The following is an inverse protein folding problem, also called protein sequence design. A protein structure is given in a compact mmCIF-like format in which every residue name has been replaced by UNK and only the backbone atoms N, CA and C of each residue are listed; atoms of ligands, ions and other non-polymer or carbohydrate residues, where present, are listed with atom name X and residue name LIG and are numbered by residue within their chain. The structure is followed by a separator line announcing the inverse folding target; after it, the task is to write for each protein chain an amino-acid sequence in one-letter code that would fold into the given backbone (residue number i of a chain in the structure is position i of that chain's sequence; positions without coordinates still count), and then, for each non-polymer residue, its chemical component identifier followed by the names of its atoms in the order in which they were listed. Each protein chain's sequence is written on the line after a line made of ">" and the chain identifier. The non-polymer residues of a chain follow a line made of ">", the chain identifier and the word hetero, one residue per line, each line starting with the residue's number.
data_IF_317303044287
#
_entry.id   IF_317303044287
#
_cell.length_a   1.000
_cell.length_b   1.000
_cell.length_c   1.000
_cell.angle_alpha   90.00
_cell.angle_beta   90.00
_cell.angle_gamma   90.00
#
_symmetry.space_group_name_H-M   'P 1'
#
loop_
_entity.id
_entity.type
_entity.pdbx_description
1 polymer ?
#
# COMPACT_ATOMS: atom_id res chain seq x y z
N UNK A 1 7.21 19.22 9.17
CA UNK A 1 8.26 19.43 8.61
C UNK A 1 8.99 18.85 7.11
N UNK A 2 9.12 17.85 7.43
CA UNK A 2 9.44 16.71 5.59
C UNK A 2 8.50 17.30 4.65
N UNK A 3 6.98 17.12 4.95
CA UNK A 3 5.80 17.68 3.18
C UNK A 3 6.29 19.23 3.25
N UNK A 4 6.86 19.97 4.07
CA UNK A 4 7.41 21.56 3.51
C UNK A 4 8.55 21.42 2.33
N UNK A 5 9.59 20.73 3.17
CA UNK A 5 10.56 20.64 2.55
C UNK A 5 10.77 19.99 0.83
N UNK A 6 10.38 18.91 0.67
CA UNK A 6 9.83 18.57 -0.26
C UNK A 6 9.02 18.84 -1.61
N UNK A 7 7.79 20.08 -1.08
CA UNK A 7 7.45 20.67 -2.22
C UNK A 7 8.24 22.01 -2.44
N UNK A 8 9.39 22.54 -1.88
CA UNK A 8 10.73 23.68 -2.42
C UNK A 8 11.24 22.67 -3.49
N UNK A 9 11.80 21.46 -3.51
CA UNK A 9 12.66 20.57 -4.14
C UNK A 9 11.51 20.18 -5.64
N UNK A 10 10.23 20.00 -5.03
CA UNK A 10 9.80 19.92 -6.30
C UNK A 10 9.57 20.90 -7.62
N UNK A 11 9.27 21.95 -7.07
CA UNK A 11 8.97 23.25 -7.96
C UNK A 11 10.64 23.72 -8.28
N UNK A 12 11.62 23.21 -7.94
CA UNK A 12 12.90 23.15 -8.54
C UNK A 12 13.31 22.36 -9.98
N UNK A 13 12.89 20.71 -9.61
CA UNK A 13 12.87 19.99 -10.65
C UNK A 13 11.70 20.52 -11.71
N UNK A 14 10.72 20.70 -11.24
CA UNK A 14 9.64 21.36 -12.36
C UNK A 14 10.52 22.20 -13.10
N UNK A 15 10.63 23.37 -12.58
CA UNK A 15 11.46 24.73 -13.30
C UNK A 15 12.57 24.02 -14.09
N UNK A 16 13.33 23.05 -13.63
CA UNK A 16 14.49 22.39 -14.73
C UNK A 16 14.10 21.77 -16.24
N UNK A 17 13.07 21.22 -16.01
CA UNK A 17 12.34 20.17 -16.85
C UNK A 17 11.31 21.25 -17.92
N UNK A 18 10.84 22.66 -17.55
CA UNK A 18 10.19 23.72 -18.38
C UNK A 18 9.02 23.11 -18.24
N UNK A 19 8.52 22.85 -17.21
CA UNK A 19 7.30 22.28 -17.14
C UNK A 19 6.62 23.31 -15.69
N UNK A 20 4.80 23.98 -16.67
CA UNK A 20 4.25 25.02 -16.15
C UNK A 20 3.80 25.02 -14.92
N UNK A 21 4.14 24.86 -13.94
CA UNK A 21 3.33 24.98 -12.56
C UNK A 21 2.23 25.91 -12.06
N UNK A 22 0.90 25.60 -12.46
CA UNK A 22 -0.07 26.30 -12.27
C UNK A 22 -1.36 26.01 -10.82
N UNK A 23 -0.88 26.84 -10.16
CA UNK A 23 -1.47 26.66 -8.74
C UNK A 23 -3.26 27.10 -8.80
N UNK A 24 -3.88 26.11 -8.41
CA UNK A 24 -5.39 26.18 -8.34
C UNK A 24 -6.25 24.82 -8.06
N UNK A 25 -7.39 24.51 -8.42
CA UNK A 25 -8.28 23.68 -8.05
C UNK A 25 -8.41 23.81 -9.65
N UNK A 26 -7.96 22.70 -10.17
CA UNK A 26 -8.31 22.66 -11.87
C UNK A 26 -9.76 22.14 -12.09
N UNK A 27 -10.43 22.35 -12.88
CA UNK A 27 -11.78 21.99 -13.63
C UNK A 27 -11.91 21.99 -14.57
N UNK A 28 -12.29 20.98 -15.70
CA UNK A 28 -12.18 20.65 -17.12
C UNK A 28 -13.56 20.61 -17.37
N UNK A 29 -13.47 22.16 -17.97
CA UNK A 29 -14.51 23.09 -18.50
C UNK A 29 -14.56 22.82 -20.02
N UNK A 30 -14.09 21.91 -20.78
CA UNK A 30 -14.08 21.32 -22.36
C UNK A 30 -13.50 20.19 -22.56
N UNK A 31 -13.81 19.80 -23.63
CA UNK A 31 -12.39 18.24 -24.29
C UNK A 31 -11.13 18.93 -24.53
N UNK A 32 -10.93 19.67 -24.46
CA UNK A 32 -9.13 20.58 -24.40
C UNK A 32 -9.39 22.01 -23.74
N UNK A 33 -9.92 22.35 -22.63
CA UNK A 33 -9.95 23.14 -21.47
C UNK A 33 -9.85 22.80 -20.17
N UNK A 34 -9.23 23.14 -19.74
CA UNK A 34 -8.60 22.85 -17.72
C UNK A 34 -9.39 24.77 -17.13
N UNK A 35 -9.95 24.52 -16.30
CA UNK A 35 -9.62 26.11 -15.52
C UNK A 35 -8.97 25.74 -14.42
N UNK A 36 -8.19 26.68 -14.14
CA UNK A 36 -8.06 26.07 -12.56
C UNK A 36 -8.14 27.56 -11.36
N UNK A 37 -8.63 27.00 -10.52
CA UNK A 37 -9.33 28.52 -9.87
C UNK A 37 -8.58 28.89 -8.40
N UNK A 38 -7.54 30.20 -8.21
CA UNK A 38 -6.58 29.86 -7.29
C UNK A 38 -7.61 30.48 -5.77
N UNK A 39 -7.05 30.35 -4.59
CA UNK A 39 -8.06 30.96 -3.62
C UNK A 39 -8.46 31.96 -3.22
N UNK A 40 -8.09 32.78 -3.97
CA UNK A 40 -8.81 34.50 -4.18
C UNK A 40 -10.02 34.69 -5.23
N UNK A 41 -10.13 33.48 -5.69
CA UNK A 41 -11.38 33.12 -7.00
C UNK A 41 -10.79 33.43 -8.30
N UNK A 42 -9.43 34.06 -8.20
CA UNK A 42 -9.08 34.65 -10.11
C UNK A 42 -8.54 33.16 -10.76
N UNK A 43 -9.09 33.44 -12.16
CA UNK A 43 -8.79 32.01 -13.11
C UNK A 43 -8.18 31.91 -13.53
N UNK A 44 -7.64 31.01 -14.10
CA UNK A 44 -6.51 30.64 -15.29
C UNK A 44 -6.63 29.85 -16.24
N UNK A 45 -7.15 30.01 -17.74
CA UNK A 45 -7.63 29.16 -18.22
C UNK A 45 -6.43 28.80 -19.35
N UNK A 46 -6.68 27.05 -19.84
CA UNK A 46 -5.24 26.48 -20.42
C UNK A 46 -5.95 25.48 -21.45
N UNK A 47 -6.25 26.08 -22.27
CA UNK A 47 -6.14 25.37 -23.95
C UNK A 47 -4.99 24.10 -24.15
N UNK A 48 -5.40 23.06 -24.29
CA UNK A 48 -4.67 21.65 -24.12
C UNK A 48 -5.15 20.65 -25.03
N UNK A 49 -4.24 19.97 -25.81
CA UNK A 49 -4.66 19.08 -26.88
C UNK A 49 -5.08 17.81 -25.79
N UNK A 50 -4.19 17.41 -24.66
CA UNK A 50 -4.62 16.13 -23.72
C UNK A 50 -4.77 16.69 -22.47
N UNK A 51 -5.35 16.21 -21.92
CA UNK A 51 -5.71 15.92 -20.44
C UNK A 51 -5.40 14.76 -19.31
N UNK A 52 -4.49 14.69 -18.78
CA UNK A 52 -4.37 13.58 -17.51
C UNK A 52 -4.61 13.67 -16.33
N UNK A 53 -5.77 13.36 -15.84
CA UNK A 53 -6.09 13.16 -14.30
C UNK A 53 -5.33 12.35 -13.69
N UNK A 54 -4.82 12.96 -12.47
CA UNK A 54 -3.68 12.50 -11.52
C UNK A 54 -4.51 13.18 -10.11
N UNK A 55 -5.63 13.32 -9.91
CA UNK A 55 -6.27 13.87 -8.67
C UNK A 55 -6.13 12.94 -7.32
N UNK A 56 -5.52 11.93 -7.77
CA UNK A 56 -5.06 10.90 -6.44
C UNK A 56 -6.64 10.07 -5.53
N UNK A 57 -6.16 10.45 -4.68
CA UNK A 57 -7.02 10.01 -3.75
C UNK A 57 -7.27 10.34 -2.11
N UNK A 58 -8.47 10.40 -1.53
CA UNK A 58 -8.40 10.61 0.11
C UNK A 58 -9.01 9.65 0.95
N UNK A 59 -9.07 9.73 1.79
CA UNK A 59 -9.07 9.28 3.47
C UNK A 59 -10.76 8.90 3.57
N UNK A 60 -11.01 8.02 3.38
CA UNK A 60 -12.43 7.08 3.44
C UNK A 60 -13.16 7.34 4.48
N UNK A 61 -14.10 7.87 4.67
CA UNK A 61 -14.65 8.44 6.24
C UNK A 61 -15.04 7.17 6.94
N UNK A 62 -15.09 7.22 7.93
CA UNK A 62 -16.02 6.22 8.38
C UNK A 62 -17.71 6.91 9.45
N UNK A 63 -18.35 6.26 8.92
CA UNK A 63 -19.75 6.62 8.81
C UNK A 63 -20.08 7.18 10.33
N UNK A 64 -20.42 8.11 10.61
CA UNK A 64 -20.71 8.18 12.30
C UNK A 64 -19.26 8.60 13.53
N UNK A 65 -18.15 8.43 12.43
CA UNK A 65 -17.01 9.41 13.46
C UNK A 65 -16.54 10.16 12.81
N UNK A 66 -16.45 11.37 13.16
CA UNK A 66 -15.97 12.85 12.28
C UNK A 66 -14.34 12.80 13.10
N UNK A 67 -13.21 12.69 12.05
CA UNK A 67 -12.06 13.07 11.81
C UNK A 67 -11.92 14.86 12.47
N UNK A 68 -11.74 14.95 13.17
CA UNK A 68 -10.85 16.76 13.80
C UNK A 68 -9.54 17.34 13.41
N UNK A 69 -8.50 15.92 13.42
CA UNK A 69 -7.32 16.06 13.18
C UNK A 69 -6.68 16.66 14.20
N UNK A 70 -6.92 15.75 15.59
CA UNK A 70 -6.60 16.79 16.87
C UNK A 70 -6.57 15.17 17.71
N UNK A 71 -7.99 14.62 18.61
CA UNK A 71 -7.99 13.56 19.07
C UNK A 71 -8.83 12.54 18.20
N UNK A 72 -9.48 12.85 17.30
CA UNK A 72 -9.73 11.54 16.35
C UNK A 72 -9.17 11.87 14.91
N UNK A 73 -7.96 11.20 14.19
CA UNK A 73 -6.96 11.65 13.42
C UNK A 73 -7.54 10.60 11.96
N UNK A 74 -6.80 11.29 10.72
CA UNK A 74 -6.73 10.38 9.72
C UNK A 74 -4.96 10.10 9.82
N UNK A 75 -4.56 9.43 9.21
CA UNK A 75 -3.11 9.39 9.00
C UNK A 75 -2.56 10.99 8.86
N UNK A 76 -3.39 11.49 8.34
CA UNK A 76 -2.58 13.26 8.33
C UNK A 76 -2.16 13.26 9.52
N UNK A 77 -3.12 13.50 10.35
CA UNK A 77 -3.01 14.05 11.94
C UNK A 77 -1.80 13.00 12.53
N UNK A 78 -1.77 11.21 12.61
CA UNK A 78 -1.24 10.89 13.08
C UNK A 78 0.07 10.96 12.94
N UNK A 79 0.88 11.63 11.85
CA UNK A 79 1.92 12.01 11.45
C UNK A 79 2.28 13.01 12.27
N UNK A 80 1.59 14.03 12.65
CA UNK A 80 2.13 15.35 13.21
C UNK A 80 1.40 15.55 14.68
N UNK A 81 0.97 14.10 15.19
CA UNK A 81 0.67 14.38 16.83
C UNK A 81 2.08 14.94 17.59
N UNK A 82 1.19 16.12 18.78
CA UNK A 82 2.37 16.99 19.26
C UNK A 82 2.78 16.42 20.64
N UNK A 83 2.37 15.26 20.87
CA UNK A 83 3.18 14.83 21.79
C UNK A 83 2.03 12.53 21.73
N UNK A 84 3.03 12.30 22.38
CA UNK A 84 2.86 10.35 22.33
C UNK A 84 1.79 10.22 22.99
N UNK A 85 0.91 9.57 22.45
CA UNK A 85 -0.72 9.35 23.17
C UNK A 85 -0.28 8.49 24.76
N UNK A 86 -0.98 8.06 25.43
CA UNK A 86 -0.59 7.28 26.76
C UNK A 86 -1.43 5.93 25.91
N UNK A 87 -2.61 5.61 25.02
CA UNK A 87 -3.40 4.92 24.85
C UNK A 87 -4.20 5.48 23.23
N UNK A 88 -3.75 4.53 22.74
CA UNK A 88 -4.21 4.57 20.85
C UNK A 88 -4.78 3.81 20.15
N UNK A 89 -6.26 3.76 20.01
CA UNK A 89 -7.00 2.78 18.94
C UNK A 89 -7.09 3.23 17.74
N UNK A 90 -6.15 2.02 16.58
CA UNK A 90 -6.60 1.95 15.35
C UNK A 90 -7.43 1.29 14.54
N UNK A 91 -8.43 2.12 14.03
CA UNK A 91 -9.32 1.61 13.38
C UNK A 91 -8.62 0.90 11.65
N UNK A 92 -8.71 -0.14 11.37
CA UNK A 92 -8.21 -1.06 10.49
C UNK A 92 -6.67 -1.40 10.84
N UNK A 93 -6.29 -2.51 10.58
CA UNK A 93 -5.31 -3.45 10.60
C UNK A 93 -4.43 -3.57 9.16
N UNK A 94 -4.75 -2.57 7.93
CA UNK A 94 -4.08 -2.68 6.71
C UNK A 94 -3.00 -1.60 6.88
N UNK A 95 -1.59 -1.75 5.91
CA UNK A 95 -0.41 -1.24 5.85
C UNK A 95 -0.41 -0.11 6.51
N UNK A 96 -1.36 1.07 6.30
CA UNK A 96 -1.28 2.38 7.02
C UNK A 96 -1.33 2.11 8.47
N UNK A 97 -2.21 1.37 9.18
CA UNK A 97 -2.50 1.36 10.45
C UNK A 97 -1.73 0.56 10.83
N UNK A 98 -1.17 -0.62 10.72
CA UNK A 98 0.14 -0.92 11.48
C UNK A 98 1.60 -0.13 11.42
N UNK A 99 1.70 0.65 10.27
CA UNK A 99 2.83 1.39 10.12
C UNK A 99 2.75 2.46 11.47
N UNK A 100 1.17 3.35 11.22
CA UNK A 100 1.43 4.69 12.43
C UNK A 100 1.34 3.93 13.90
N UNK A 101 0.40 2.30 13.73
CA UNK A 101 0.44 1.93 14.82
C UNK A 101 1.71 1.70 15.59
N UNK A 102 2.66 1.18 15.01
CA UNK A 102 4.26 0.49 15.13
C UNK A 102 4.81 1.55 15.47
N UNK A 103 4.84 3.04 14.59
CA UNK A 103 5.59 3.97 15.45
C UNK A 103 5.58 4.49 16.78
N UNK A 104 3.64 5.27 16.74
CA UNK A 104 3.68 5.46 18.11
C UNK A 104 3.79 4.05 19.10
N UNK A 105 3.33 2.95 18.86
CA UNK A 105 3.80 1.73 20.04
C UNK A 105 5.35 2.54 20.94
N UNK A 106 6.31 2.17 19.55
CA UNK A 106 7.78 2.33 19.72
C UNK A 106 8.35 3.12 20.30
N UNK A 107 7.52 4.54 20.30
CA UNK A 107 7.70 5.66 21.39
C UNK A 107 6.68 5.65 22.64
N UNK A 108 6.06 4.81 22.82
CA UNK A 108 5.99 4.67 24.23
C UNK A 108 4.17 4.26 24.49
N UNK A 109 3.64 4.19 23.24
CA UNK A 109 2.15 4.14 23.32
C UNK A 109 1.46 3.13 23.39
N UNK A 110 0.23 2.89 24.47
CA UNK A 110 -0.51 1.02 24.49
C UNK A 110 -1.20 1.50 22.90
N UNK A 111 -0.91 0.42 22.07
CA UNK A 111 -1.81 0.65 21.12
C UNK A 111 -2.17 -0.41 20.68
N UNK A 112 -3.37 -0.24 20.08
CA UNK A 112 -4.52 -1.74 19.95
C UNK A 112 -5.06 -1.06 18.44
N UNK A 113 -5.13 -2.19 17.45
CA UNK A 113 -5.87 -2.33 16.44
C UNK A 113 -6.94 -3.03 16.36
N UNK A 114 -8.33 -2.56 15.79
CA UNK A 114 -9.12 -3.03 15.75
C UNK A 114 -10.13 -3.39 14.10
N UNK A 115 -9.84 -4.38 13.78
CA UNK A 115 -9.66 -5.11 12.27
C UNK A 115 -11.37 -6.08 11.92
N UNK A 116 -12.15 -5.37 11.07
CA UNK A 116 -13.26 -6.16 10.53
C UNK A 116 -12.98 -7.67 10.57
N UNK A 117 -11.48 -7.64 9.59
CA UNK A 117 -11.15 -9.16 9.28
C UNK A 117 -10.44 -9.72 9.81
N UNK A 118 -10.41 -10.86 9.73
CA UNK A 118 -9.79 -11.78 10.30
C UNK A 118 -7.83 -12.42 10.23
N UNK A 119 -7.39 -10.96 9.49
CA UNK A 119 -6.20 -11.05 9.15
C UNK A 119 -5.39 -9.51 9.73
N UNK A 120 -4.36 -9.07 9.24
CA UNK A 120 -2.93 -8.17 8.98
C UNK A 120 -2.74 -7.85 8.26
N UNK A 121 -2.45 -6.60 7.41
CA UNK A 121 -1.40 -6.41 6.26
C UNK A 121 -2.44 -5.96 5.17
N UNK A 122 -3.56 -5.94 5.03
CA UNK A 122 -4.48 -5.57 4.28
C UNK A 122 -4.76 -6.58 3.24
N UNK A 123 -5.18 -6.29 1.93
CA UNK A 123 -5.38 -7.48 0.91
C UNK A 123 -4.32 -7.71 0.01
N UNK A 124 -4.38 -8.85 -0.53
CA UNK A 124 -3.21 -9.50 -0.92
C UNK A 124 -2.05 -10.28 -0.69
N UNK A 125 -1.80 -10.11 1.08
CA UNK A 125 -0.50 -10.38 1.83
C UNK A 125 -1.02 -11.58 1.94
N UNK A 126 -0.04 -12.35 1.79
CA UNK A 126 0.16 -14.31 2.47
C UNK A 126 -0.34 -14.46 3.73
N UNK A 127 -1.32 -15.33 3.78
CA UNK A 127 -2.06 -15.41 5.26
C UNK A 127 -1.12 -16.03 6.05
N UNK A 128 0.03 -17.03 5.40
CA UNK A 128 0.73 -17.65 6.48
C UNK A 128 1.83 -16.29 7.30
N UNK A 129 2.22 -15.47 6.31
CA UNK A 129 3.07 -14.11 6.60
C UNK A 129 2.18 -13.91 7.27
N UNK A 130 1.42 -12.87 6.56
CA UNK A 130 0.08 -12.49 7.95
C UNK A 130 0.51 -12.57 9.31
N UNK A 131 0.08 -14.23 9.55
CA UNK A 131 -0.18 -14.73 10.54
C UNK A 131 0.97 -14.63 11.56
N UNK A 132 2.00 -14.43 11.23
CA UNK A 132 3.51 -14.52 11.18
C UNK A 132 4.14 -13.22 11.83
N UNK A 133 3.70 -12.47 10.46
CA UNK A 133 4.12 -11.04 11.10
C UNK A 133 3.10 -10.32 12.10
N UNK A 134 1.62 -10.77 12.43
CA UNK A 134 0.72 -10.09 13.22
C UNK A 134 1.51 -10.86 14.85
N UNK A 135 2.56 -11.91 14.97
CA UNK A 135 2.85 -12.59 16.24
C UNK A 135 4.09 -11.70 16.46
N UNK A 136 4.92 -11.01 15.42
CA UNK A 136 6.05 -10.64 15.69
C UNK A 136 5.60 -9.30 16.44
N UNK A 137 5.08 -8.46 15.77
CA UNK A 137 4.26 -7.08 16.39
C UNK A 137 3.11 -7.62 17.77
N UNK A 138 2.59 -8.87 17.83
CA UNK A 138 2.28 -8.90 19.40
C UNK A 138 3.68 -8.61 20.45
N UNK A 139 4.47 -9.15 20.07
CA UNK A 139 5.88 -9.58 21.24
C UNK A 139 6.21 -8.35 21.34
N UNK A 140 6.30 -7.30 20.42
CA UNK A 140 6.67 -5.98 20.68
C UNK A 140 5.86 -5.18 21.23
N UNK A 141 4.51 -5.92 21.79
CA UNK A 141 3.20 -4.95 22.41
C UNK A 141 2.10 -4.53 21.62
N UNK A 142 2.32 -4.77 20.78
CA UNK A 142 0.76 -4.19 19.66
C UNK A 142 -0.04 -5.14 19.74
N UNK A 143 -1.30 -4.63 20.41
CA UNK A 143 -2.52 -5.46 20.55
C UNK A 143 -3.20 -5.14 19.11
N UNK A 144 -4.12 -6.39 18.63
CA UNK A 144 -5.31 -6.93 17.76
C UNK A 144 -6.11 -7.27 18.49
N UNK A 145 -7.13 -6.77 17.81
CA UNK A 145 -8.74 -7.28 17.90
C UNK A 145 -9.22 -7.69 16.30
N UNK A 146 -8.75 -9.01 16.17
CA UNK A 146 -9.65 -9.08 14.59
C UNK A 146 -11.08 -9.27 14.48
N UNK A 147 -11.31 -9.88 13.71
CA UNK A 147 -13.22 -10.00 13.29
C UNK A 147 -14.19 -8.80 14.62
N UNK A 148 -13.49 -8.10 14.05
CA UNK A 148 -13.87 -7.23 15.36
C UNK A 148 -14.60 -5.66 14.73
N UNK A 149 -16.02 -5.38 14.67
CA UNK A 149 -16.23 -3.76 14.85
C UNK A 149 -16.56 -2.86 15.49
N UNK A 150 -15.99 -1.95 14.51
CA UNK A 150 -16.42 -0.47 15.38
C UNK A 150 -17.95 0.17 15.08
N UNK A 151 -18.61 0.13 16.09
CA UNK A 151 -19.85 0.72 16.17
C UNK A 151 -20.36 2.07 16.05
N UNK A 152 -19.26 2.46 16.84
CA UNK A 152 -19.15 4.22 16.90
C UNK A 152 -18.55 4.45 18.08
N UNK A 153 -17.97 5.85 17.81
CA UNK A 153 -16.36 6.27 18.87
C UNK A 153 -17.51 7.79 19.52
N UNK A 154 -17.13 8.11 20.81
CA UNK A 154 -17.92 8.97 21.92
C UNK A 154 -16.35 9.99 22.23
N UNK A 155 -16.35 11.38 22.14
CA UNK A 155 -15.30 12.30 22.55
C UNK A 155 -16.06 12.30 24.23
N UNK A 156 -15.73 12.35 25.42
CA UNK A 156 -15.47 12.46 26.46
C UNK A 156 -15.50 13.56 26.77
N UNK A 157 -15.87 14.25 28.17
CA UNK A 157 -15.80 15.78 28.44
C UNK A 157 -14.10 15.48 28.97
N UNK A 158 -13.86 14.51 29.84
CA UNK A 158 -12.39 14.41 30.24
C UNK A 158 -11.06 14.13 28.54
N UNK A 159 -11.65 14.40 27.81
CA UNK A 159 -10.75 14.76 26.48
C UNK A 159 -10.54 13.30 26.00
N UNK A 160 -10.71 12.26 26.47
CA UNK A 160 -10.49 10.73 26.02
C UNK A 160 -12.05 10.57 25.18
N UNK A 161 -11.31 9.28 24.35
CA UNK A 161 -12.29 8.73 23.42
C UNK A 161 -13.04 7.21 23.79
N UNK A 162 -14.05 7.06 23.70
CA UNK A 162 -14.71 5.62 24.11
C UNK A 162 -14.74 5.14 22.54
N UNK A 163 -14.58 4.25 22.41
CA UNK A 163 -14.74 3.40 21.12
C UNK A 163 -15.45 2.24 21.25
N UNK A 164 -17.20 2.22 20.54
CA UNK A 164 -18.18 0.83 20.92
C UNK A 164 -17.31 0.08 20.11
N UNK A 165 -16.94 -1.41 20.25
CA UNK A 165 -16.82 -2.26 19.49
C UNK A 165 -17.69 -3.65 19.65
N UNK A 166 -18.10 -4.64 18.73
CA UNK A 166 -18.59 -5.87 18.76
C UNK A 166 -17.64 -6.79 17.73
N UNK A 167 -17.93 -8.70 18.14
CA UNK A 167 -17.52 -9.02 17.30
C UNK A 167 -18.07 -9.12 15.65
N UNK A 168 -17.49 -9.55 14.99
CA UNK A 168 -17.93 -8.82 13.24
C UNK A 168 -19.02 -9.81 13.40
N UNK A 169 -19.42 -10.86 13.65
CA UNK A 169 -20.65 -12.09 13.50
C UNK A 169 -21.60 -11.89 14.24
N UNK A 170 -21.72 -10.30 15.21
CA UNK A 170 -22.48 -9.49 16.18
C UNK A 170 -22.26 -10.86 17.58
N UNK A 171 -22.55 -10.08 18.76
CA UNK A 171 -22.55 -10.16 19.77
C UNK A 171 -22.34 -9.28 20.88
N UNK A 172 -21.61 -9.28 22.03
CA UNK A 172 -21.95 -8.28 23.09
C UNK A 172 -21.20 -7.11 22.88
N UNK A 173 -21.00 -6.23 23.15
CA UNK A 173 -20.60 -4.43 22.49
C UNK A 173 -19.56 -4.52 24.40
N UNK A 174 -18.48 -4.31 23.52
CA UNK A 174 -17.17 -3.49 24.59
C UNK A 174 -17.10 -2.44 24.04
N UNK A 175 -16.75 -1.40 25.30
CA UNK A 175 -16.17 -0.24 25.17
C UNK A 175 -14.38 -0.32 25.14
N UNK A 176 -13.71 -0.10 24.44
CA UNK A 176 -12.37 0.65 24.63
C UNK A 176 -12.04 2.03 24.80
N UNK A 177 -11.93 2.79 25.52
CA UNK A 177 -11.14 3.98 26.30
C UNK A 177 -9.88 4.68 25.60
N UNK A 178 -9.52 5.21 24.80
CA UNK A 178 -8.61 5.94 24.20
C UNK A 178 -7.89 7.46 23.94
N UNK A 179 -6.85 7.57 24.09
CA UNK A 179 -6.45 9.49 24.02
C UNK A 179 -6.49 10.02 22.21
N UNK A 180 -6.35 8.89 21.92
CA UNK A 180 -6.29 9.50 20.29
C UNK A 180 -6.80 8.18 19.45
N UNK A 181 -7.58 8.16 18.97
CA UNK A 181 -8.18 7.20 17.73
C UNK A 181 -7.82 7.91 16.24
N UNK A 182 -7.15 6.96 15.97
CA UNK A 182 -6.57 6.72 14.21
C UNK A 182 -8.01 6.10 13.54
N UNK A 183 -8.40 6.52 12.15
CA UNK A 183 -9.24 6.35 11.56
C UNK A 183 -8.22 6.12 9.82
N UNK A 184 -8.05 4.80 9.85
CA UNK A 184 -7.72 4.03 8.72
C UNK A 184 -8.19 2.88 7.71
N UNK A 185 -9.36 3.06 7.78
CA UNK A 185 -10.30 1.78 7.37
C UNK A 185 -9.97 1.98 5.00
N UNK A 186 -9.20 3.06 4.96
CA UNK A 186 -9.04 2.50 3.96
C UNK A 186 -8.77 4.11 3.09
N UNK A 187 -8.95 4.29 1.92
CA UNK A 187 -8.86 5.65 0.65
C UNK A 187 -9.46 5.05 -0.47
N UNK A 188 -9.90 6.17 -0.78
CA UNK A 188 -10.96 6.36 -1.97
C UNK A 188 -10.83 7.21 -3.06
N UNK A 189 -10.80 7.39 -4.41
CA UNK A 189 -10.54 8.07 -5.67
C UNK A 189 -11.08 9.41 -5.14
N UNK A 190 -10.47 10.52 -5.24
CA UNK A 190 -10.52 11.81 -5.74
C UNK A 190 -11.01 12.48 -6.72
N UNK A 191 -12.57 12.77 -7.24
CA UNK A 191 -13.09 13.25 -8.46
C UNK A 191 -14.22 14.49 -7.87
N UNK A 192 -13.91 14.94 -7.41
CA UNK A 192 -15.16 15.80 -6.92
C UNK A 192 -14.75 17.02 -7.24
N UNK A 193 -15.46 17.83 -7.64
CA UNK A 193 -15.59 19.14 -8.66
C UNK A 193 -14.66 19.27 -10.35
N UNK A 194 -14.01 17.78 -10.56
CA UNK A 194 -13.37 17.63 -11.20
C UNK A 194 -14.74 18.08 -12.85
N UNK A 195 -15.28 18.38 -12.83
CA UNK A 195 -16.47 17.94 -14.16
C UNK A 195 -16.05 16.85 -15.21
N UNK A 196 -16.56 15.60 -14.23
CA UNK A 196 -16.32 14.26 -15.12
C UNK A 196 -17.78 14.29 -15.66
N UNK A 197 -19.12 15.04 -14.75
CA UNK A 197 -20.17 15.08 -15.23
C UNK A 197 -20.56 15.78 -16.18
N UNK A 198 -20.01 16.97 -16.48
CA UNK A 198 -20.49 17.70 -17.45
C UNK A 198 -20.33 17.28 -18.58
N UNK A 199 -19.23 16.25 -18.59
CA UNK A 199 -18.53 15.85 -19.82
C UNK A 199 -19.31 13.95 -20.20
N UNK A 200 -19.92 13.66 -19.19
CA UNK A 200 -20.52 12.26 -18.98
C UNK A 200 -19.51 11.38 -18.86
N UNK A 201 -18.61 11.75 -18.21
CA UNK A 201 -17.62 10.65 -18.01
C UNK A 201 -17.95 10.13 -16.70
N UNK A 202 -18.36 8.93 -16.60
CA UNK A 202 -19.38 8.08 -15.48
C UNK A 202 -18.42 7.75 -14.64
N UNK A 203 -17.93 7.29 -13.14
CA UNK A 203 -16.95 6.53 -12.34
C UNK A 203 -17.68 5.18 -12.48
N UNK A 204 -17.18 4.41 -11.94
CA UNK A 204 -17.30 2.66 -11.20
C UNK A 204 -18.14 2.39 -10.36
N UNK A 205 -18.74 1.82 -9.58
CA UNK A 205 -19.55 1.71 -8.23
C UNK A 205 -18.55 1.92 -6.74
N UNK A 206 -16.97 2.22 -7.42
CA UNK A 206 -16.20 2.65 -6.21
C UNK A 206 -15.70 3.94 -6.60
N UNK A 207 -16.30 4.94 -7.42
CA UNK A 207 -15.81 6.13 -7.69
C UNK A 207 -14.29 5.95 -8.32
N UNK A 208 -13.91 5.36 -8.98
CA UNK A 208 -12.94 5.23 -9.74
C UNK A 208 -13.09 5.72 -11.35
N UNK A 209 -12.25 6.61 -12.00
CA UNK A 209 -12.36 6.81 -13.55
C UNK A 209 -12.40 5.25 -14.05
N UNK A 210 -13.26 5.01 -15.30
CA UNK A 210 -13.05 3.61 -15.94
C UNK A 210 -12.12 4.20 -17.33
N UNK A 211 -11.14 3.25 -17.51
CA UNK A 211 -9.69 3.41 -18.73
C UNK A 211 -9.95 2.68 -19.24
N UNK A 212 -9.34 2.08 -20.39
CA UNK A 212 -8.70 1.79 -21.46
C UNK A 212 -7.52 1.40 -21.20
N UNK A 213 -6.85 0.26 -22.04
CA UNK A 213 -5.46 0.19 -21.88
C UNK A 213 -4.45 0.85 -22.17
N UNK A 214 -5.10 2.03 -22.86
CA UNK A 214 -3.87 3.32 -22.95
C UNK A 214 -4.14 4.33 -21.65
N UNK A 215 -4.95 4.38 -20.99
CA UNK A 215 -5.37 5.26 -19.78
C UNK A 215 -6.39 5.91 -20.38
N UNK A 216 -6.81 6.07 -21.09
CA UNK A 216 -8.00 6.90 -22.00
C UNK A 216 -9.26 6.52 -21.20
N UNK A 217 -9.99 7.33 -20.93
CA UNK A 217 -11.94 7.56 -20.78
C UNK A 217 -11.90 6.93 -21.82
N UNK A 218 -13.40 7.52 -21.65
CA UNK A 218 -14.19 7.33 -22.83
C UNK A 218 -14.20 8.51 -24.16
N UNK A 219 -13.51 9.76 -23.48
CA UNK A 219 -13.15 10.74 -24.96
C UNK A 219 -11.98 10.50 -24.31
N UNK A 220 -11.42 10.39 -25.49
CA UNK A 220 -10.19 10.18 -26.23
C UNK A 220 -9.10 10.94 -25.90
N UNK A 221 -9.16 11.92 -26.18
CA UNK A 221 -7.80 12.98 -25.26
C UNK A 221 -7.57 13.38 -23.78
N UNK A 222 -8.48 12.34 -23.36
CA UNK A 222 -9.05 12.72 -21.82
C UNK A 222 -8.19 11.41 -20.95
N UNK A 223 -7.26 11.51 -19.82
CA UNK A 223 -6.70 9.95 -19.54
C UNK A 223 -6.62 10.21 -18.06
N UNK A 224 -6.65 9.07 -17.49
CA UNK A 224 -6.78 8.83 -16.00
C UNK A 224 -5.50 8.07 -15.18
N UNK A 225 -4.90 8.43 -14.38
CA UNK A 225 -3.92 7.22 -13.98
C UNK A 225 -3.61 7.94 -12.08
N UNK A 226 -3.09 6.47 -11.63
CA UNK A 226 -2.94 6.37 -10.13
C UNK A 226 -4.10 5.72 -9.30
N UNK A 227 -4.05 6.50 -8.21
CA UNK A 227 -5.32 6.30 -7.08
C UNK A 227 -6.55 6.31 -7.69
N UNK A 228 -6.99 7.25 -8.79
CA UNK A 228 -8.62 7.34 -9.26
C UNK A 228 -8.74 6.55 -10.32
N UNK A 229 -7.69 5.75 -10.99
CA UNK A 229 -8.51 4.53 -12.02
C UNK A 229 -8.03 2.91 -10.80
N UNK A 230 -8.53 1.84 -11.62
CA UNK A 230 -8.19 0.87 -11.47
C UNK A 230 -6.72 -0.12 -10.83
N UNK A 231 -6.86 -0.64 -9.64
CA UNK A 231 -5.60 -1.20 -9.42
C UNK A 231 -5.08 -0.99 -8.17
N UNK A 232 -3.68 -1.14 -7.78
CA UNK A 232 -3.32 -0.98 -6.50
C UNK A 232 -3.20 0.56 -6.59
N UNK A 233 -3.34 1.06 -5.34
CA UNK A 233 -3.08 2.01 -4.43
C UNK A 233 -1.48 2.44 -3.92
N UNK A 234 -1.30 2.68 -4.86
CA UNK A 234 0.76 2.33 -4.30
C UNK A 234 1.38 3.29 -5.32
N UNK A 235 2.40 4.58 -4.96
CA UNK A 235 2.83 5.17 -5.52
C UNK A 235 3.50 4.89 -6.90
N UNK A 236 4.55 4.23 -6.76
CA UNK A 236 5.76 3.58 -7.65
C UNK A 236 4.69 3.08 -9.15
N UNK A 237 3.36 2.49 -8.86
CA UNK A 237 2.26 2.00 -9.73
C UNK A 237 1.67 3.33 -10.44
N UNK A 238 1.47 4.39 -9.69
CA UNK A 238 0.69 5.55 -9.94
C UNK A 238 1.87 6.50 -11.07
N UNK A 239 3.13 5.88 -10.76
CA UNK A 239 4.83 6.90 -11.14
C UNK A 239 4.63 5.88 -12.84
N UNK A 240 4.35 4.24 -12.62
CA UNK A 240 4.91 3.80 -13.96
C UNK A 240 3.98 3.96 -15.01
N UNK A 241 2.48 4.30 -14.92
CA UNK A 241 1.00 4.33 -15.02
C UNK A 241 1.34 6.06 -15.81
N UNK A 242 1.86 6.75 -15.28
CA UNK A 242 2.15 8.01 -15.30
C UNK A 242 3.07 8.09 -16.83
N UNK A 243 4.23 7.39 -16.90
CA UNK A 243 5.23 7.58 -17.58
C UNK A 243 4.75 6.93 -18.93
N UNK A 244 4.27 5.70 -18.65
CA UNK A 244 3.43 4.69 -20.22
C UNK A 244 2.43 5.47 -21.09
N UNK A 245 1.58 6.06 -19.71
CA UNK A 245 0.65 6.94 -20.71
C UNK A 245 1.13 7.98 -21.53
N UNK A 246 2.09 8.72 -21.11
CA UNK A 246 2.02 9.93 -21.93
C UNK A 246 3.59 8.84 -23.38
N UNK A 247 3.94 8.58 -22.44
CA UNK A 247 4.45 7.55 -23.78
C UNK A 247 3.68 7.16 -24.80
N UNK A 248 2.61 6.60 -24.73
CA UNK A 248 1.15 6.25 -25.30
C UNK A 248 1.02 7.39 -25.94
N UNK A 249 0.89 8.61 -25.04
CA UNK A 249 0.42 9.89 -26.31
C UNK A 249 1.28 10.09 -27.14
N UNK A 250 2.41 10.12 -27.17
CA UNK A 250 3.59 10.19 -27.95
C UNK A 250 3.74 8.96 -29.02
N UNK A 251 3.07 7.77 -28.98
CA UNK A 251 2.72 6.49 -30.10
C UNK A 251 3.45 5.90 -29.81
N UNK A 252 4.49 5.71 -28.46
CA UNK A 252 4.85 4.46 -27.82
C UNK A 252 3.28 3.40 -27.88
N UNK A 253 4.26 1.98 -27.23
CA UNK A 253 3.34 0.72 -26.33
C UNK A 253 3.43 1.43 -25.07
N UNK A 254 2.33 0.34 -24.76
CA UNK A 254 1.70 0.72 -23.61
C UNK A 254 1.44 -0.57 -22.94
N UNK A 255 1.80 -1.03 -21.47
CA UNK A 255 2.31 -2.29 -21.24
C UNK A 255 2.48 -1.74 -19.68
N UNK A 256 1.55 -2.39 -18.60
CA UNK A 256 2.43 -2.62 -17.33
C UNK A 256 1.45 -4.16 -16.85
N UNK A 257 1.96 -4.93 -15.96
CA UNK A 257 1.74 -5.81 -15.40
C UNK A 257 1.32 -6.10 -14.40
N UNK A 258 0.46 -5.48 -13.38
CA UNK A 258 -0.41 -5.46 -12.12
C UNK A 258 0.68 -6.87 -11.53
N UNK A 259 0.41 -7.75 -12.06
CA UNK A 259 1.10 -9.04 -11.50
C UNK A 259 2.52 -8.77 -10.80
N UNK A 260 3.32 -8.06 -11.32
CA UNK A 260 4.64 -7.55 -11.12
C UNK A 260 4.98 -6.12 -10.09
N UNK A 261 3.90 -5.97 -9.55
CA UNK A 261 3.58 -4.59 -8.77
C UNK A 261 3.66 -4.89 -7.50
N UNK A 262 4.97 -4.81 -6.66
CA UNK A 262 5.50 -5.08 -5.72
C UNK A 262 4.66 -4.14 -4.36
N UNK A 263 4.25 -4.72 -3.41
CA UNK A 263 3.59 -4.31 -1.90
C UNK A 263 5.02 -4.42 -1.06
N UNK A 264 4.94 -3.25 -0.37
CA UNK A 264 5.92 -3.11 0.83
C UNK A 264 4.83 -2.78 2.63
N UNK A 265 5.49 -2.95 3.29
CA UNK A 265 4.72 -2.68 4.93
C UNK A 265 6.49 -2.57 6.01
N UNK A 266 6.51 -1.26 5.77
CA UNK A 266 7.85 -0.29 6.42
C UNK A 266 7.91 -0.38 7.99
N UNK A 267 6.94 -1.32 8.62
CA UNK A 267 7.23 -1.82 9.78
C UNK A 267 8.92 -2.45 10.14
N UNK A 268 9.10 -2.96 11.50
CA UNK A 268 10.28 -3.55 11.36
C UNK A 268 9.74 -5.08 12.35
N UNK A 269 9.97 -6.58 11.85
CA UNK A 269 10.61 -6.45 10.71
C UNK A 269 9.36 -5.90 9.63
N UNK A 270 10.26 -5.74 8.68
CA UNK A 270 9.44 -5.41 7.36
C UNK A 270 8.40 -6.60 6.27
N UNK A 271 7.45 -6.29 5.87
CA UNK A 271 6.48 -7.06 4.90
C UNK A 271 6.95 -6.86 3.60
N UNK A 272 7.32 -7.90 2.71
CA UNK A 272 7.27 -7.27 1.12
C UNK A 272 6.75 -8.37 0.56
N UNK A 273 5.92 -8.56 -0.54
CA UNK A 273 5.90 -9.61 -1.61
C UNK A 273 5.38 -8.86 -2.86
N UNK A 274 5.35 -9.87 -4.18
CA UNK A 274 5.21 -9.57 -5.63
C UNK A 274 4.66 -11.23 -6.05
N UNK A 275 3.78 -10.67 -7.37
CA UNK A 275 3.48 -11.90 -7.56
C UNK A 275 2.04 -12.47 -6.78
N UNK A 276 1.55 -13.57 -6.92
CA UNK A 276 0.60 -14.58 -6.31
C UNK A 276 0.93 -15.02 -4.21
N UNK A 277 -0.30 -15.28 -3.27
CA UNK A 277 -0.59 -15.07 -2.32
C UNK A 277 -0.97 -16.79 -2.84
N UNK A 278 -0.49 -17.52 -1.87
CA UNK A 278 -1.02 -19.40 -1.78
C UNK A 278 -2.84 -18.80 -1.94
N UNK A 279 -3.41 -18.03 -1.12
CA UNK A 279 -4.62 -18.00 -1.22
C UNK A 279 -5.16 -17.70 -2.91
N UNK A 280 -4.37 -16.96 -3.48
CA UNK A 280 -4.97 -16.97 -4.44
C UNK A 280 -4.42 -17.81 -5.80
N UNK A 281 -3.63 -18.71 -5.46
CA UNK A 281 -3.56 -19.81 -6.43
C UNK A 281 -4.38 -20.65 -6.23
N UNK A 282 -4.67 -21.47 -5.12
CA UNK A 282 -5.31 -21.77 -3.98
C UNK A 282 -6.99 -22.11 -5.35
N UNK A 283 -7.16 -20.75 -5.13
CA UNK A 283 -8.75 -20.30 -5.61
C UNK A 283 -8.58 -20.43 -7.40
N UNK A 284 -7.40 -20.07 -7.91
CA UNK A 284 -7.25 -19.92 -9.23
C UNK A 284 -7.06 -21.66 -10.22
N UNK A 285 -6.79 -22.80 -9.30
CA UNK A 285 -6.92 -24.25 -9.20
C UNK A 285 -5.59 -24.32 -9.62
N UNK A 286 -4.47 -23.46 -9.11
CA UNK A 286 -2.99 -23.64 -9.84
C UNK A 286 -2.25 -24.56 -8.88
N UNK A 287 -1.73 -25.80 -9.84
CA UNK A 287 -0.75 -26.59 -8.97
C UNK A 287 0.67 -26.02 -8.74
N UNK A 288 0.77 -25.70 -7.63
CA UNK A 288 2.29 -24.77 -7.18
C UNK A 288 2.83 -25.66 -6.24
N UNK A 289 4.39 -25.39 -5.76
CA UNK A 289 5.67 -25.73 -4.89
C UNK A 289 5.71 -24.71 -4.39
N UNK A 290 6.12 -24.98 -2.69
CA UNK A 290 6.42 -24.12 -2.12
C UNK A 290 7.95 -24.08 -1.48
N UNK A 291 9.03 -23.34 -1.40
CA UNK A 291 9.84 -23.15 -0.62
C UNK A 291 10.11 -21.86 0.25
N UNK A 292 10.40 -22.46 1.37
CA UNK A 292 10.76 -21.17 2.82
C UNK A 292 12.32 -21.67 3.10
N UNK A 293 12.58 -20.26 3.47
CA UNK A 293 13.72 -20.50 4.33
C UNK A 293 13.92 -19.21 5.83
N UNK A 294 13.61 -19.40 6.80
CA UNK A 294 13.80 -18.79 8.10
C UNK A 294 15.11 -17.60 8.07
N UNK A 295 14.82 -16.16 8.44
CA UNK A 295 16.25 -15.55 8.31
C UNK A 295 16.94 -16.38 9.88
N UNK A 296 15.98 -16.73 10.53
CA UNK A 296 16.96 -17.49 11.79
C UNK A 296 18.06 -18.13 11.31
N UNK A 297 18.37 -18.88 10.09
CA UNK A 297 19.45 -19.30 9.20
C UNK A 297 20.56 -18.77 8.29
N UNK A 298 19.91 -17.68 8.27
CA UNK A 298 20.84 -16.54 7.50
C UNK A 298 21.60 -15.92 8.56
N UNK A 299 22.97 -16.03 7.55
CA UNK A 299 24.43 -15.68 7.96
C UNK A 299 24.53 -14.12 8.49
N UNK A 300 23.75 -13.40 7.75
CA UNK A 300 23.82 -11.49 7.92
C UNK A 300 22.69 -11.50 9.01
N UNK A 301 21.84 -11.90 8.83
CA UNK A 301 20.67 -11.65 9.91
C UNK A 301 21.36 -12.19 11.58
N UNK A 302 21.69 -13.20 11.19
CA UNK A 302 22.22 -13.62 12.50
C UNK A 302 23.61 -13.14 13.04
N UNK A 303 24.46 -12.43 12.31
CA UNK A 303 25.37 -11.68 12.67
C UNK A 303 24.72 -10.08 13.31
N UNK A 304 23.62 -9.63 12.77
CA UNK A 304 23.42 -8.45 13.27
C UNK A 304 22.05 -8.37 14.52
N UNK A 305 22.42 -9.85 14.85
CA UNK A 305 21.24 -10.32 15.79
C UNK A 305 19.55 -9.73 15.51
N UNK A 306 19.39 -10.03 14.07
CA UNK A 306 18.17 -9.09 13.12
C UNK A 306 17.28 -10.58 12.74
N UNK A 307 16.58 -11.58 13.34
CA UNK A 307 16.68 -12.74 12.94
C UNK A 307 15.19 -13.32 12.69
N UNK A 308 14.21 -12.71 13.16
CA UNK A 308 12.82 -12.82 13.08
C UNK A 308 12.46 -12.32 11.34
N UNK A 309 11.50 -13.66 11.26
CA UNK A 309 10.85 -14.11 10.27
C UNK A 309 10.82 -14.96 9.14
N UNK A 310 11.05 -14.99 7.09
CA UNK A 310 11.53 -16.34 6.52
C UNK A 310 11.17 -15.32 5.41
N UNK A 311 11.76 -16.08 4.16
CA UNK A 311 11.20 -15.71 2.99
C UNK A 311 10.71 -17.10 2.28
N UNK A 312 9.19 -16.56 1.77
CA UNK A 312 8.21 -17.68 1.31
C UNK A 312 8.56 -17.46 -0.34
N UNK A 313 8.66 -18.77 -1.01
CA UNK A 313 8.71 -18.77 -2.52
C UNK A 313 7.23 -19.40 -3.02
N UNK A 314 6.72 -19.54 -4.11
CA UNK A 314 5.80 -20.50 -4.63
C UNK A 314 6.13 -20.57 -6.22
N UNK A 315 6.70 -21.71 -6.61
CA UNK A 315 6.36 -22.10 -7.68
C UNK A 315 5.83 -22.98 -8.46
N UNK A 316 5.79 -22.74 -9.62
CA UNK A 316 4.80 -23.64 -10.64
C UNK A 316 5.23 -25.02 -10.70
N UNK A 317 4.43 -26.25 -10.27
CA UNK A 317 4.92 -27.68 -10.01
C UNK A 317 5.35 -28.26 -11.36
N UNK A 318 4.87 -27.66 -12.44
CA UNK A 318 5.12 -28.24 -13.82
C UNK A 318 6.38 -27.81 -14.89
N UNK A 319 7.03 -26.30 -14.11
CA UNK A 319 7.28 -25.55 -15.25
C UNK A 319 8.14 -24.48 -14.00
N UNK A 320 8.12 -25.09 -12.69
CA UNK A 320 9.44 -24.35 -12.02
C UNK A 320 9.25 -22.61 -12.05
N UNK A 321 8.10 -22.57 -12.38
CA UNK A 321 7.94 -20.58 -12.61
C UNK A 321 7.92 -20.04 -11.50
N UNK A 322 8.66 -18.59 -10.82
CA UNK A 322 8.15 -18.24 -9.98
C UNK A 322 7.02 -17.62 -10.03
N UNK A 323 5.59 -18.14 -9.16
CA UNK A 323 4.35 -17.36 -8.88
C UNK A 323 3.94 -16.32 -7.94
N UNK A 324 4.68 -16.09 -7.43
CA UNK A 324 4.87 -15.63 -6.22
C UNK A 324 6.13 -15.44 -5.34
N UNK A 325 6.85 -14.51 -4.34
CA UNK A 325 7.26 -14.52 -3.44
C UNK A 325 6.50 -12.86 -2.31
N UNK A 326 7.37 -14.14 -1.09
CA UNK A 326 6.59 -13.20 -0.05
C UNK A 326 7.68 -13.50 1.00
N UNK A 327 8.24 -12.16 1.65
CA UNK A 327 9.32 -11.92 2.44
C UNK A 327 8.87 -11.42 3.86
N UNK A 328 8.91 -11.93 5.09
CA UNK A 328 8.60 -11.23 6.11
C UNK A 328 9.88 -10.97 6.92
N UNK A 329 10.85 -10.03 7.28
CA UNK A 329 11.95 -10.15 8.04
C UNK A 329 12.94 -8.63 7.53
N UNK A 330 14.41 -8.32 7.91
CA UNK A 330 15.23 -7.23 7.54
C UNK A 330 15.66 -7.01 5.75
N UNK A 331 15.10 -6.64 6.03
CA UNK A 331 15.43 -6.05 4.23
C UNK A 331 14.71 -6.08 3.29
N UNK A 332 13.39 -6.64 3.95
CA UNK A 332 12.61 -7.47 2.82
C UNK A 332 12.12 -6.02 1.77
N UNK A 333 11.67 -4.83 1.94
CA UNK A 333 11.48 -3.91 0.71
C UNK A 333 12.57 -3.81 -0.25
N UNK A 334 13.94 -3.42 -0.08
CA UNK A 334 14.78 -3.86 -0.73
C UNK A 334 15.11 -5.35 -1.72
N UNK A 335 14.73 -6.54 -1.06
CA UNK A 335 14.68 -7.53 -1.81
C UNK A 335 13.58 -7.95 -2.73
N UNK A 336 12.44 -7.47 -2.23
CA UNK A 336 11.33 -7.65 -3.11
C UNK A 336 11.68 -7.43 -4.80
N UNK A 337 12.44 -5.93 -4.71
CA UNK A 337 12.73 -5.45 -6.36
C UNK A 337 13.60 -6.94 -7.01
N UNK A 338 14.48 -7.44 -6.31
CA UNK A 338 14.95 -8.73 -6.61
C UNK A 338 14.01 -9.84 -7.57
N UNK A 339 13.13 -9.89 -6.41
CA UNK A 339 11.91 -10.78 -6.78
C UNK A 339 10.88 -10.17 -7.97
N UNK A 340 10.67 -8.97 -8.24
CA UNK A 340 9.89 -7.97 -8.65
C UNK A 340 10.86 -8.20 -10.16
N UNK A 341 11.84 -7.72 -10.41
CA UNK A 341 12.97 -8.60 -11.36
C UNK A 341 13.01 -10.15 -12.30
N UNK A 342 13.08 -10.73 -11.45
CA UNK A 342 12.40 -11.95 -11.71
C UNK A 342 11.64 -12.50 -11.86
N UNK A 343 10.00 -12.02 -11.86
CA UNK A 343 9.17 -12.28 -11.88
C UNK A 343 8.63 -11.99 -13.52
N UNK A 344 9.57 -10.49 -13.86
CA UNK A 344 9.09 -9.51 -14.86
C UNK A 344 9.80 -10.47 -16.45
N UNK A 345 11.07 -11.05 -15.63
CA UNK A 345 11.57 -11.89 -16.71
C UNK A 345 11.37 -13.67 -16.64
N UNK A 346 9.82 -14.19 -16.09
CA UNK A 346 9.42 -15.30 -16.00
C UNK A 346 9.92 -15.98 -15.18
N UNK A 347 11.38 -15.73 -14.34
CA UNK A 347 12.15 -17.04 -14.36
C UNK A 347 11.80 -17.80 -13.49
N UNK A 348 12.09 -19.18 -12.99
CA UNK A 348 12.21 -20.35 -12.39
C UNK A 348 12.97 -20.06 -11.10
N UNK A 349 12.54 -21.21 -10.06
CA UNK A 349 13.25 -20.52 -8.93
C UNK A 349 14.31 -21.49 -9.14
N UNK A 350 14.63 -22.67 -10.20
CA UNK A 350 16.07 -22.98 -10.34
C UNK A 350 17.09 -21.91 -10.88
N UNK A 351 16.64 -20.95 -11.32
CA UNK A 351 17.58 -19.59 -12.27
C UNK A 351 17.71 -18.87 -11.10
N UNK A 352 17.35 -18.43 -10.06
CA UNK A 352 17.01 -17.78 -9.08
C UNK A 352 18.12 -18.60 -8.05
N UNK A 353 17.94 -19.72 -7.77
CA UNK A 353 19.07 -20.88 -6.75
C UNK A 353 20.10 -20.77 -7.34
N UNK A 354 20.66 -20.92 -8.68
CA UNK A 354 21.51 -20.61 -9.26
C UNK A 354 22.32 -19.48 -9.04
N UNK A 355 22.08 -18.01 -9.17
CA UNK A 355 22.74 -17.15 -9.11
C UNK A 355 23.23 -17.02 -7.44
N UNK A 356 24.22 -16.27 -8.08
CA UNK A 356 25.68 -16.04 -7.23
C UNK A 356 25.78 -15.24 -6.49
N UNK A 357 24.69 -15.25 -5.19
CA UNK A 357 24.42 -14.13 -4.22
C UNK A 357 25.56 -13.94 -3.24
N UNK A 358 25.88 -12.81 -3.22
CA UNK A 358 27.20 -12.27 -2.37
C UNK A 358 26.92 -12.83 -0.47
N UNK A 359 27.94 -13.00 0.15
CA UNK A 359 28.01 -13.39 1.29
C UNK A 359 29.11 -12.89 2.23
N UNK A 360 28.56 -12.37 3.32
CA UNK A 360 26.95 -12.83 3.63
C UNK A 360 26.06 -11.81 3.35
N UNK A 361 25.25 -12.04 2.99
CA UNK A 361 23.45 -10.48 2.53
C UNK A 361 22.30 -11.61 3.04
N UNK A 362 21.36 -11.19 3.71
CA UNK A 362 20.06 -11.09 3.35
C UNK A 362 19.29 -11.80 2.29
N UNK A 363 19.89 -11.39 1.10
CA UNK A 363 19.43 -12.25 -0.27
C UNK A 363 19.74 -13.80 -0.66
N UNK A 364 20.59 -13.98 0.08
CA UNK A 364 20.81 -15.20 0.27
C UNK A 364 20.06 -16.53 0.85
N UNK A 365 18.94 -15.16 1.94
CA UNK A 365 17.64 -16.64 2.04
C UNK A 365 16.62 -16.42 0.70
N UNK A 366 16.66 -15.28 0.12
CA UNK A 366 15.92 -15.35 -0.82
C UNK A 366 16.25 -16.52 -1.94
N UNK A 367 17.66 -16.75 -2.02
CA UNK A 367 18.22 -17.87 -3.02
C UNK A 367 18.11 -19.19 -2.27
N UNK A 368 18.07 -19.40 -1.30
CA UNK A 368 18.07 -20.59 -0.39
C UNK A 368 16.39 -21.06 -0.56
N UNK A 369 15.57 -20.03 -0.15
CA UNK A 369 13.71 -20.39 -0.09
C UNK A 369 13.54 -20.79 -1.73
N UNK A 370 14.33 -20.19 -2.53
CA UNK A 370 14.24 -20.75 -4.50
C UNK A 370 15.05 -21.90 -4.59
N UNK A 371 15.95 -21.93 -3.97
CA UNK A 371 16.48 -23.68 -4.24
C UNK A 371 15.62 -24.97 -3.18
N UNK A 372 14.85 -24.70 -2.34
CA UNK A 372 14.18 -25.45 -1.52
C UNK A 372 12.82 -25.42 -2.38
N UNK A 373 12.06 -24.52 -2.93
CA UNK A 373 10.91 -24.71 -4.19
C UNK A 373 11.51 -25.25 -5.29
N UNK A 374 12.55 -25.41 -5.93
CA UNK A 374 12.88 -26.03 -6.91
C UNK A 374 13.52 -27.40 -6.95
N UNK A 375 14.25 -27.75 -5.68
CA UNK A 375 15.09 -28.85 -5.71
C UNK A 375 14.56 -29.80 -4.24
N UNK A 376 13.82 -29.08 -3.47
CA UNK A 376 13.05 -29.63 -2.61
C UNK A 376 13.33 -29.55 -0.96
N UNK A 377 14.25 -29.03 -0.74
CA UNK A 377 15.79 -28.55 -0.03
C UNK A 377 16.39 -27.42 0.05
N UNK A 378 16.80 -26.56 0.87
CA UNK A 378 17.69 -25.56 0.67
C UNK A 378 19.06 -26.56 1.23
N UNK A 379 20.07 -25.46 1.75
CA UNK A 379 21.63 -26.06 1.69
C UNK A 379 21.48 -25.80 3.74
N UNK A 380 20.78 -24.67 3.98
CA UNK A 380 21.26 -24.06 5.46
C UNK A 380 20.26 -24.33 6.38
N UNK A 381 19.38 -24.77 5.98
CA UNK A 381 17.45 -25.32 6.58
C UNK A 381 17.14 -26.40 6.04
#
# INVERSE_FOLDING_TARGET
>A
MFVRKNHFKLCEFINIIKVVHVNGYGKITGKNQVTATKADGSTQVVDTKNILIATGSEVTPFPGITIDEDTIVSSTGALSLKKVPEKMVVIGAGVIGVELGSVWQRLGADVTAVEFLGHVGGVGIDMEVSKNFQRILQKQGFKFKLNTKVTGATKKSDGKIDVSIEAASGGKAEVITCDVLLVCIGRRPFTQNLGLEDLGIELDPRGRIPVNTRFQTKIPNIYAIGDVVAGPMLAHKAEDEGIICVEGMAGGAVHIDYNCVPSVIYTHPEVAWVGKSEEQLKEEGIEYKVGKFPFAANSRAKTNADTDGMVKILGQKSTDRVLGAHILGPGAGEMVNEAALALEYGASCEDIARVCHAHPTLSEAFREANLAASFGKSINF
#
